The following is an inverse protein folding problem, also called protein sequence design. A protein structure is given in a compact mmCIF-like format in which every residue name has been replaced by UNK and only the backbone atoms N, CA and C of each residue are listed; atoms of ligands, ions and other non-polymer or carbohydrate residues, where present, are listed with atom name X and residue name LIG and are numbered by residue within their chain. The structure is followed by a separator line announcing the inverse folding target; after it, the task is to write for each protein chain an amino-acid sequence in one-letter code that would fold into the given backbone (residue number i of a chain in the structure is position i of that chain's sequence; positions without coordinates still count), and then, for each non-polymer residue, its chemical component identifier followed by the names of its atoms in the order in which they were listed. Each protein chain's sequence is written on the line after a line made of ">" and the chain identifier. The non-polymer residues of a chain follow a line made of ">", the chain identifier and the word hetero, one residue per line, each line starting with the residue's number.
data_IF_044293629422
#
_entry.id   IF_044293629422
#
_cell.length_a   1.000
_cell.length_b   1.000
_cell.length_c   1.000
_cell.angle_alpha   90.00
_cell.angle_beta   90.00
_cell.angle_gamma   90.00
#
_symmetry.space_group_name_H-M   'P 1'
#
loop_
_entity.id
_entity.type
_entity.pdbx_description
1 polymer ?
#
# COMPACT_ATOMS: atom_id res chain seq x y z
N UNK A 1 12.05 24.94 -2.86
CA UNK A 1 11.77 24.49 -4.27
C UNK A 1 10.28 23.66 -3.93
N UNK A 2 9.04 23.92 -4.22
CA UNK A 2 8.08 23.05 -3.75
C UNK A 2 7.97 21.99 -5.19
N UNK A 3 8.55 20.75 -5.03
CA UNK A 3 8.09 20.89 -6.20
C UNK A 3 7.00 20.12 -6.43
N UNK A 4 5.78 19.99 -7.04
CA UNK A 4 4.73 19.71 -7.31
C UNK A 4 4.78 17.71 -7.85
N UNK A 5 4.29 17.04 -6.93
CA UNK A 5 4.58 15.69 -7.33
C UNK A 5 3.67 15.66 -8.36
N UNK A 6 4.32 14.94 -9.14
CA UNK A 6 4.53 14.89 -10.97
C UNK A 6 3.11 13.10 -11.09
N UNK A 7 2.02 13.31 -10.08
CA UNK A 7 1.23 11.79 -10.38
C UNK A 7 -0.27 12.64 -10.09
N UNK A 8 -0.82 11.34 -10.55
CA UNK A 8 -2.57 12.05 -10.25
C UNK A 8 -3.22 11.92 -8.48
N UNK A 9 -4.31 11.76 -8.23
CA UNK A 9 -5.03 12.15 -7.30
C UNK A 9 -4.68 10.79 -5.76
N UNK A 10 -4.40 9.34 -7.07
CA UNK A 10 -4.29 8.59 -6.32
C UNK A 10 -2.49 7.91 -6.06
N UNK A 11 -1.42 8.39 -6.78
CA UNK A 11 -0.53 8.49 -7.25
C UNK A 11 0.28 8.42 -6.01
N UNK A 12 1.17 8.24 -6.02
CA UNK A 12 2.56 8.44 -4.56
C UNK A 12 3.73 8.75 -5.15
N UNK A 13 4.92 8.56 -4.45
CA UNK A 13 6.09 8.62 -4.49
C UNK A 13 6.79 8.12 -2.65
N UNK A 14 7.27 7.21 -2.71
CA UNK A 14 7.74 6.37 -1.85
C UNK A 14 9.56 5.93 -1.76
N UNK A 15 10.23 6.76 -0.75
CA UNK A 15 11.74 7.29 -0.85
C UNK A 15 11.84 5.90 0.38
N UNK A 16 12.80 4.92 0.56
CA UNK A 16 13.15 4.40 1.63
C UNK A 16 14.65 4.24 1.51
N UNK A 17 15.17 4.91 2.42
CA UNK A 17 16.52 5.11 2.78
C UNK A 17 17.27 4.69 4.00
N UNK A 18 18.60 4.36 4.43
CA UNK A 18 18.86 4.23 5.65
C UNK A 18 18.85 4.45 6.94
N UNK A 19 18.06 6.23 6.71
CA UNK A 19 17.72 6.77 7.99
C UNK A 19 16.34 6.62 7.88
N UNK A 20 15.30 6.77 6.92
CA UNK A 20 14.32 6.92 6.77
C UNK A 20 13.32 6.23 5.25
N UNK A 21 12.12 6.36 5.91
CA UNK A 21 11.01 5.98 4.88
C UNK A 21 10.15 7.50 4.60
N UNK A 22 10.12 7.88 3.42
CA UNK A 22 8.54 8.55 3.13
C UNK A 22 8.16 8.49 1.59
N UNK A 23 6.92 8.87 2.45
CA UNK A 23 5.98 8.57 1.69
C UNK A 23 5.29 9.79 1.53
N UNK A 24 5.34 10.39 -0.08
CA UNK A 24 4.76 11.37 -0.45
C UNK A 24 2.85 11.90 -1.16
N UNK A 25 2.16 11.76 -1.14
CA UNK A 25 1.07 11.71 -2.15
C UNK A 25 0.36 12.84 -2.53
N UNK A 26 -0.78 13.38 -3.07
CA UNK A 26 -1.38 14.44 -3.25
C UNK A 26 -2.64 14.68 -2.29
N UNK A 27 -2.94 13.41 -2.03
CA UNK A 27 -4.34 12.78 -1.18
C UNK A 27 -4.33 11.54 -0.20
N UNK A 28 -5.28 11.72 0.72
CA UNK A 28 -5.22 10.61 1.47
C UNK A 28 -4.72 9.00 1.12
N UNK A 29 -5.75 9.41 0.08
CA UNK A 29 -5.99 7.68 -0.97
C UNK A 29 -4.22 7.20 -1.66
N UNK A 30 -3.64 8.13 -2.33
CA UNK A 30 -2.34 7.79 -2.22
C UNK A 30 -1.37 7.18 -1.19
N UNK A 31 -1.43 8.04 -0.09
CA UNK A 31 -1.04 7.38 1.07
C UNK A 31 -1.30 5.76 1.63
N UNK A 32 -2.54 5.81 1.12
CA UNK A 32 -3.26 4.34 1.66
C UNK A 32 -2.35 3.18 0.42
N UNK A 33 -2.14 3.97 -0.62
CA UNK A 33 -1.54 2.87 -1.41
C UNK A 33 -0.28 3.14 -1.57
N UNK A 34 0.71 4.08 -1.38
CA UNK A 34 1.69 4.39 -1.02
C UNK A 34 2.91 3.35 0.12
N UNK A 35 1.43 3.12 1.00
CA UNK A 35 1.82 2.28 2.54
C UNK A 35 1.42 0.71 1.85
N UNK A 36 0.82 0.47 1.08
CA UNK A 36 0.51 -1.00 0.86
C UNK A 36 1.49 -1.44 -0.15
N UNK A 37 2.66 -0.50 -0.82
CA UNK A 37 4.01 -0.74 -1.21
C UNK A 37 4.91 -0.98 -0.08
N UNK A 38 4.83 0.06 0.78
CA UNK A 38 5.98 0.01 2.11
C UNK A 38 5.58 -1.53 1.98
N UNK A 39 4.78 -1.89 2.73
CA UNK A 39 4.35 -2.82 3.51
C UNK A 39 4.77 -4.38 2.47
N UNK A 40 4.76 -4.15 1.48
CA UNK A 40 5.30 -5.56 0.10
C UNK A 40 6.84 -5.34 0.24
N UNK A 41 7.20 -3.95 0.49
CA UNK A 41 8.92 -3.82 0.70
C UNK A 41 9.72 -4.48 2.18
N UNK A 42 8.72 -5.15 3.47
CA UNK A 42 8.96 -5.51 4.07
C UNK A 42 8.72 -7.42 4.57
N UNK A 43 9.61 -8.17 5.16
CA UNK A 43 9.66 -9.21 5.33
C UNK A 43 8.01 -9.67 5.34
N UNK A 44 7.46 -11.21 4.73
CA UNK A 44 6.59 -10.99 4.32
C UNK A 44 5.48 -11.31 6.19
N UNK A 45 6.05 -11.91 7.12
CA UNK A 45 5.80 -11.65 8.40
C UNK A 45 4.87 -10.54 8.97
N UNK A 46 5.08 -9.40 8.01
CA UNK A 46 4.40 -7.71 8.56
C UNK A 46 3.11 -8.07 8.45
N UNK A 47 2.64 -9.24 7.56
CA UNK A 47 1.06 -9.60 7.76
C UNK A 47 0.78 -10.11 8.38
N UNK A 48 1.42 -10.61 9.36
CA UNK A 48 1.14 -11.50 10.48
C UNK A 48 0.11 -11.19 11.31
N UNK A 49 -0.81 -11.47 11.64
CA UNK A 49 -1.94 -10.87 12.82
C UNK A 49 -1.66 -10.87 14.34
N UNK A 50 -0.19 -11.74 14.35
CA UNK A 50 -0.03 -11.97 15.68
C UNK A 50 1.79 -11.50 15.68
N UNK A 51 2.65 -11.19 17.00
CA UNK A 51 4.03 -10.72 16.72
C UNK A 51 4.66 -12.24 16.41
N UNK A 52 5.40 -11.43 15.19
CA UNK A 52 6.72 -12.73 15.03
C UNK A 52 8.01 -12.10 15.34
N UNK A 53 8.78 -13.59 15.87
CA UNK A 53 10.02 -13.07 16.28
C UNK A 53 10.72 -13.80 15.24
N UNK A 54 12.73 -13.44 15.86
CA UNK A 54 13.15 -13.51 14.96
C UNK A 54 13.70 -13.38 13.35
N UNK A 55 12.56 -12.44 13.26
CA UNK A 55 12.75 -11.56 11.99
C UNK A 55 13.25 -10.61 11.67
N UNK A 56 13.89 -10.12 11.02
CA UNK A 56 15.32 -9.01 10.52
C UNK A 56 13.56 -7.69 9.61
N UNK A 57 13.58 -7.29 10.54
CA UNK A 57 12.17 -5.95 9.44
C UNK A 57 13.34 -5.24 9.00
N UNK A 58 13.59 -5.31 7.24
CA UNK A 58 14.30 -4.45 6.90
C UNK A 58 13.74 -4.25 5.64
N UNK A 59 14.21 -3.49 4.62
CA UNK A 59 13.39 -2.72 3.12
C UNK A 59 14.48 -2.39 3.01
N UNK A 60 14.72 -2.65 1.65
CA UNK A 60 15.41 -2.39 0.70
C UNK A 60 15.45 -0.56 0.11
N UNK A 61 16.81 -0.03 -0.18
CA UNK A 61 17.17 1.30 -0.14
C UNK A 61 16.04 1.36 -1.68
N UNK A 62 15.30 2.05 -1.63
CA UNK A 62 14.57 2.17 -3.17
C UNK A 62 13.59 3.82 -3.71
N UNK A 63 13.76 4.21 -4.41
CA UNK A 63 12.47 5.30 -5.11
C UNK A 63 12.05 4.95 -5.71
N UNK A 64 10.38 5.04 -5.45
CA UNK A 64 9.69 4.55 -6.79
C UNK A 64 8.57 6.13 -6.39
N UNK A 65 7.99 5.97 -7.91
CA UNK A 65 6.88 6.71 -8.24
C UNK A 65 6.08 5.77 -8.97
N UNK A 66 4.94 5.47 -8.54
CA UNK A 66 3.61 4.88 -8.40
C UNK A 66 2.33 5.44 -8.74
N UNK A 67 1.51 5.57 -10.01
CA UNK A 67 -0.01 5.93 -10.20
C UNK A 67 -0.65 4.98 -11.12
N UNK A 68 -2.07 4.65 -11.00
CA UNK A 68 -3.11 4.14 -11.48
C UNK A 68 -2.95 4.46 -12.85
N UNK A 69 -3.20 3.77 -14.27
CA UNK A 69 -3.30 3.95 -15.29
C UNK A 69 -4.66 4.14 -15.87
N UNK A 70 -5.74 3.30 -14.56
CA UNK A 70 -7.25 3.07 -15.24
C UNK A 70 -7.92 3.73 -13.29
N UNK A 71 -8.54 4.79 -13.62
CA UNK A 71 -9.26 5.46 -12.64
C UNK A 71 -10.65 4.15 -12.12
N UNK A 72 -11.02 3.39 -12.34
CA UNK A 72 -11.28 2.27 -12.58
C UNK A 72 -10.60 0.57 -11.60
N UNK A 73 -10.70 0.24 -10.77
CA UNK A 73 -10.52 -1.09 -10.58
C UNK A 73 -10.77 -1.86 -9.45
N UNK A 74 -12.04 -2.46 -9.70
CA UNK A 74 -13.27 -3.23 -8.99
C UNK A 74 -13.41 -4.64 -9.13
N UNK A 75 -13.84 -5.13 -7.98
CA UNK A 75 -13.73 -6.57 -7.82
C UNK A 75 -15.19 -6.91 -7.70
N UNK A 76 -16.11 -7.86 -8.04
CA UNK A 76 -17.09 -8.38 -8.16
C UNK A 76 -17.37 -9.83 -7.47
N UNK A 77 -18.27 -9.73 -6.29
CA UNK A 77 -18.69 -10.94 -5.54
C UNK A 77 -20.30 -11.12 -5.52
N UNK A 78 -20.30 -12.04 -5.97
CA UNK A 78 -21.83 -12.82 -6.15
C UNK A 78 -22.58 -13.43 -4.83
N UNK A 79 -23.04 -12.57 -3.70
CA UNK A 79 -23.77 -13.06 -2.49
C UNK A 79 -25.19 -14.01 -2.86
N UNK A 80 -25.32 -13.80 -3.70
CA UNK A 80 -27.36 -14.50 -4.37
C UNK A 80 -27.10 -15.54 -4.41
N UNK A 81 -26.18 -16.58 -4.78
CA UNK A 81 -26.04 -18.13 -4.95
C UNK A 81 -25.64 -18.86 -3.57
N UNK A 82 -24.95 -18.12 -3.00
CA UNK A 82 -23.99 -18.48 -1.51
C UNK A 82 -24.26 -17.23 -0.94
N UNK A 83 -25.20 -16.94 0.65
CA UNK A 83 -24.92 -15.98 1.76
C UNK A 83 -23.67 -15.66 2.22
N UNK A 84 -23.42 -14.32 1.71
CA UNK A 84 -22.19 -14.21 2.68
C UNK A 84 -21.96 -13.66 3.12
N UNK A 85 -21.78 -13.75 5.06
CA UNK A 85 -21.95 -12.92 6.03
C UNK A 85 -20.91 -11.32 5.99
N UNK A 86 -21.47 -10.06 6.25
CA UNK A 86 -21.04 -9.13 6.29
C UNK A 86 -19.22 -9.09 6.67
N UNK A 87 -19.08 -9.81 7.91
CA UNK A 87 -17.96 -10.18 8.21
C UNK A 87 -17.11 -10.96 7.31
N UNK A 88 -17.03 -11.44 6.35
CA UNK A 88 -16.57 -12.42 5.64
C UNK A 88 -16.20 -11.16 4.21
N UNK A 89 -17.13 -10.18 4.02
CA UNK A 89 -17.06 -9.47 2.83
C UNK A 89 -15.80 -8.33 3.50
N UNK A 90 -15.63 -8.37 4.54
CA UNK A 90 -14.46 -7.16 4.99
C UNK A 90 -12.97 -7.76 5.46
N UNK A 91 -12.85 -8.86 5.19
CA UNK A 91 -11.71 -9.93 5.15
C UNK A 91 -11.01 -9.58 4.00
#
# INVERSE_FOLDING_TARGET
>A
MNEALQVNNEGYTLDVTNKNVVVKAKTPQGLFYGMQTFLQLLPAEVENPSLVNGVAWTAPAVNITDEPRFGYRGIMLDPCRHFIPVENIKK
#
